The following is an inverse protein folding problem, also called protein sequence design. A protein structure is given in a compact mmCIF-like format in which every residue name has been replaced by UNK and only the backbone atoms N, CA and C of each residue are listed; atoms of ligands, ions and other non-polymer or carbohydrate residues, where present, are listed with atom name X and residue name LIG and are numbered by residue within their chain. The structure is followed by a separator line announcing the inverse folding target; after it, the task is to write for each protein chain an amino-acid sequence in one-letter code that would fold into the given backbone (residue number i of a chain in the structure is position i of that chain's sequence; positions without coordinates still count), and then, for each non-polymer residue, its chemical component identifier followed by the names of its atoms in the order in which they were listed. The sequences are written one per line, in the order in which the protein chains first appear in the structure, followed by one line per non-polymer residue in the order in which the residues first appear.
data_IF_018420438940
#
_entry.id   IF_018420438940
#
_cell.length_a   1.000
_cell.length_b   1.000
_cell.length_c   1.000
_cell.angle_alpha   90.00
_cell.angle_beta   90.00
_cell.angle_gamma   90.00
#
_symmetry.space_group_name_H-M   'P 1'
#
loop_
_entity.id
_entity.type
_entity.pdbx_description
1 polymer ?
#
# COMPACT_ATOMS: atom_id res chain seq x y z
N UNK A 1 16.76 21.98 3.72
CA UNK A 1 15.35 22.76 3.93
C UNK A 1 14.70 22.32 5.34
N UNK A 2 14.54 23.38 6.49
CA UNK A 2 14.16 23.25 7.35
C UNK A 2 12.77 22.80 7.57
N UNK A 3 12.27 21.54 7.98
CA UNK A 3 11.18 21.15 8.05
C UNK A 3 9.82 22.30 8.86
N UNK A 4 8.93 22.34 7.40
CA UNK A 4 7.83 23.44 7.87
C UNK A 4 6.94 22.82 8.95
N UNK A 5 5.77 23.17 9.54
CA UNK A 5 4.68 22.71 9.95
C UNK A 5 3.67 22.25 9.24
N UNK A 6 3.78 22.44 8.11
CA UNK A 6 3.05 22.02 7.30
C UNK A 6 2.59 20.31 6.38
N UNK A 7 2.18 19.51 6.65
CA UNK A 7 1.57 18.59 6.12
C UNK A 7 2.09 18.09 4.63
N UNK A 8 1.54 19.08 3.88
CA UNK A 8 1.96 18.98 2.42
C UNK A 8 2.39 20.76 2.12
N UNK A 9 3.70 21.13 2.02
CA UNK A 9 4.20 22.48 2.03
C UNK A 9 3.88 22.64 0.31
N UNK A 10 3.40 23.69 0.07
CA UNK A 10 2.14 24.45 -1.18
C UNK A 10 2.89 25.71 -1.65
N UNK A 11 3.47 25.55 -2.78
CA UNK A 11 3.72 27.17 -3.45
C UNK A 11 2.39 28.24 -3.48
N UNK A 12 2.53 29.55 -3.57
CA UNK A 12 1.65 30.49 -4.22
C UNK A 12 0.44 29.87 -4.77
N UNK A 13 0.40 29.00 -5.47
CA UNK A 13 -0.45 28.73 -6.82
C UNK A 13 -1.16 27.78 -6.11
N UNK A 14 -0.88 26.83 -4.60
CA UNK A 14 -1.41 25.96 -4.56
C UNK A 14 -0.84 24.43 -5.02
N UNK A 15 0.62 24.32 -5.64
CA UNK A 15 1.35 23.50 -6.14
C UNK A 15 1.79 22.93 -4.73
N UNK A 16 1.88 21.08 -4.68
CA UNK A 16 3.43 20.81 -3.67
C UNK A 16 4.08 21.07 -4.05
N UNK A 17 5.54 21.87 -2.83
CA UNK A 17 6.81 22.23 -2.78
C UNK A 17 7.26 20.83 -2.89
N UNK A 18 8.17 20.14 -3.97
CA UNK A 18 8.79 19.22 -3.98
C UNK A 18 10.50 19.76 -3.54
N UNK A 19 11.20 18.28 -2.74
CA UNK A 19 12.34 18.50 -2.26
C UNK A 19 13.30 17.35 -3.12
N UNK A 20 14.79 17.80 -3.18
CA UNK A 20 15.44 16.77 -4.26
C UNK A 20 16.27 15.76 -3.34
N UNK A 21 15.64 15.42 -2.66
CA UNK A 21 16.09 14.44 -1.62
C UNK A 21 16.39 13.32 -2.56
N UNK A 22 17.88 12.67 -2.51
CA UNK A 22 17.83 11.25 -2.45
C UNK A 22 17.73 9.87 -1.80
N UNK A 23 16.70 9.76 -2.17
CA UNK A 23 15.62 8.47 -1.52
C UNK A 23 16.85 7.47 -0.80
N UNK A 24 17.88 7.13 -1.21
CA UNK A 24 18.88 5.84 -0.74
C UNK A 24 19.48 6.15 0.25
N UNK A 25 19.46 8.22 0.83
CA UNK A 25 20.42 8.64 1.68
C UNK A 25 19.03 8.30 2.99
N UNK A 26 17.55 8.66 2.47
CA UNK A 26 16.62 8.59 3.44
C UNK A 26 16.35 6.94 4.00
N UNK A 27 16.66 6.37 2.84
CA UNK A 27 16.58 4.56 3.25
C UNK A 27 17.77 4.39 4.25
N UNK A 28 19.30 4.91 3.70
CA UNK A 28 19.94 4.44 5.21
C UNK A 28 19.81 4.93 6.43
N UNK A 29 19.67 6.24 6.76
CA UNK A 29 18.81 6.96 8.01
C UNK A 29 17.69 5.72 8.21
N UNK A 30 16.68 5.55 7.94
CA UNK A 30 15.56 4.51 8.26
C UNK A 30 16.10 3.17 8.41
N UNK A 31 17.15 2.74 7.87
CA UNK A 31 18.20 1.43 8.51
C UNK A 31 18.80 1.40 9.96
N UNK A 32 19.53 2.76 10.35
CA UNK A 32 19.86 3.72 11.37
C UNK A 32 18.94 3.57 12.62
N UNK A 33 17.70 3.82 12.46
CA UNK A 33 16.67 3.68 13.36
C UNK A 33 16.03 2.69 13.62
N UNK A 34 16.06 1.43 12.35
CA UNK A 34 15.89 -0.45 12.95
C UNK A 34 17.45 -0.47 13.85
N UNK A 35 18.10 -0.45 13.67
CA UNK A 35 19.94 -0.57 14.29
C UNK A 35 19.56 -0.36 15.68
N UNK A 36 19.42 1.48 15.39
CA UNK A 36 18.97 1.66 17.52
C UNK A 36 17.37 0.78 17.76
N UNK A 37 17.24 -0.08 17.46
CA UNK A 37 15.92 -0.56 18.04
C UNK A 37 14.06 0.57 17.98
N UNK A 38 14.20 1.31 17.31
CA UNK A 38 13.36 2.61 17.36
C UNK A 38 12.17 1.96 16.67
N UNK A 39 12.70 1.28 16.08
CA UNK A 39 11.48 0.08 15.29
C UNK A 39 11.76 -1.26 14.48
N UNK A 40 10.63 -2.47 14.46
CA UNK A 40 11.09 -3.64 14.55
C UNK A 40 11.28 -3.89 12.92
N UNK A 41 10.28 -3.69 11.96
CA UNK A 41 10.39 -3.59 10.41
C UNK A 41 10.59 -2.44 10.18
N UNK A 42 11.08 -2.18 8.80
CA UNK A 42 10.56 -0.77 7.85
C UNK A 42 10.53 -1.16 6.67
N UNK A 43 9.69 -0.21 5.94
CA UNK A 43 8.89 -0.48 4.87
C UNK A 43 8.29 0.95 4.12
N UNK A 44 8.23 0.86 2.58
CA UNK A 44 8.16 1.80 1.72
C UNK A 44 6.48 1.63 1.44
N UNK A 45 5.94 2.81 1.11
CA UNK A 45 4.48 3.51 0.94
C UNK A 45 4.32 4.27 -0.35
N UNK A 46 3.83 3.86 -1.65
CA UNK A 46 3.53 4.08 -2.59
C UNK A 46 4.66 4.83 -3.74
N UNK A 47 5.59 3.42 -3.59
CA UNK A 47 6.89 3.45 -4.32
C UNK A 47 6.21 2.94 -6.01
N UNK A 48 6.92 3.40 -6.95
CA UNK A 48 6.72 2.50 -8.22
C UNK A 48 8.17 1.91 -8.36
N UNK A 49 7.78 1.06 -9.43
CA UNK A 49 9.29 0.46 -9.56
C UNK A 49 10.73 0.74 -9.97
N UNK A 50 10.36 2.14 -10.39
CA UNK A 50 12.18 2.60 -10.77
C UNK A 50 12.55 3.10 -9.07
N UNK A 51 11.66 3.50 -8.17
CA UNK A 51 11.90 4.29 -6.77
C UNK A 51 12.76 2.89 -5.98
N UNK A 52 11.49 1.78 -6.37
CA UNK A 52 11.73 0.72 -5.49
C UNK A 52 13.22 -0.31 -5.62
N UNK A 53 13.63 0.16 -7.38
CA UNK A 53 14.73 -0.95 -7.91
C UNK A 53 15.82 -0.33 -7.30
N UNK A 54 15.73 1.62 -7.15
CA UNK A 54 16.96 2.14 -6.79
C UNK A 54 17.26 1.91 -5.19
N UNK A 55 16.13 1.84 -3.92
CA UNK A 55 16.51 1.39 -3.02
C UNK A 55 16.76 -0.25 -2.86
N UNK A 56 16.73 -1.15 -3.48
CA UNK A 56 16.91 -2.57 -3.59
C UNK A 56 18.29 -2.42 -4.20
N UNK A 57 19.08 -1.87 -5.53
CA UNK A 57 19.98 -2.01 -5.63
C UNK A 57 21.16 -0.98 -4.93
N UNK A 58 20.85 0.00 -3.79
CA UNK A 58 21.58 0.93 -2.96
C UNK A 58 22.75 0.38 -2.82
N UNK A 59 23.98 0.62 -3.06
CA UNK A 59 25.52 0.48 -2.40
C UNK A 59 25.32 0.11 -0.75
N UNK A 60 25.26 -1.32 -0.36
CA UNK A 60 25.25 -1.46 1.31
C UNK A 60 24.19 -1.48 2.02
N UNK A 61 23.21 -1.96 0.94
CA UNK A 61 21.78 -1.82 1.40
C UNK A 61 22.14 -3.17 2.73
N UNK A 62 21.50 -2.97 3.61
CA UNK A 62 21.47 -3.77 5.10
C UNK A 62 20.17 -4.82 5.16
N UNK A 63 18.91 -3.96 4.58
CA UNK A 63 17.31 -4.15 4.90
C UNK A 63 16.20 -3.41 3.88
N UNK A 64 16.04 -4.83 3.08
CA UNK A 64 15.12 -4.52 2.22
C UNK A 64 13.59 -4.15 2.65
N UNK A 65 12.82 -3.54 2.29
CA UNK A 65 11.85 -3.06 3.10
C UNK A 65 10.89 -4.11 2.68
N UNK A 66 9.98 -3.92 4.22
CA UNK A 66 9.14 -5.30 4.07
C UNK A 66 7.37 -5.49 3.77
N UNK A 67 7.29 -4.01 2.83
CA UNK A 67 5.89 -4.50 2.49
C UNK A 67 6.13 -2.83 1.55
N UNK A 68 5.04 -3.09 0.45
CA UNK A 68 4.77 -1.53 -0.27
C UNK A 68 3.47 -1.41 -0.46
N UNK A 69 2.78 -0.66 0.21
CA UNK A 69 1.44 0.09 -0.25
C UNK A 69 1.20 0.71 -2.00
N UNK A 70 0.50 0.27 -2.71
CA UNK A 70 0.56 0.02 -4.07
C UNK A 70 -0.43 0.90 -4.69
N UNK A 71 -0.65 1.61 -5.25
CA UNK A 71 -1.77 2.24 -5.97
C UNK A 71 -1.78 1.07 -7.15
N UNK A 72 -3.93 1.13 -7.66
CA UNK A 72 -4.15 0.15 -8.83
C UNK A 72 -3.13 0.53 -9.88
N UNK A 73 -3.01 1.43 -10.59
CA UNK A 73 -2.07 1.67 -11.93
C UNK A 73 -0.92 0.79 -11.53
N UNK A 74 -0.04 0.91 -10.46
CA UNK A 74 1.08 -0.05 -10.17
C UNK A 74 0.88 -1.48 -9.85
N UNK A 75 -0.46 -1.76 -9.36
CA UNK A 75 -0.20 -2.97 -9.05
C UNK A 75 -0.10 -4.46 -9.84
N UNK A 76 -0.34 -4.43 -11.06
CA UNK A 76 0.67 -5.51 -12.12
C UNK A 76 2.01 -5.22 -12.13
N UNK A 77 2.42 -4.17 -12.10
CA UNK A 77 3.81 -4.23 -12.30
C UNK A 77 4.90 -4.26 -11.44
N UNK A 78 4.46 -3.74 -10.15
CA UNK A 78 4.81 -3.81 -9.06
C UNK A 78 4.79 -4.84 -7.92
N UNK A 79 3.96 -5.38 -8.56
CA UNK A 79 3.18 -6.76 -6.95
C UNK A 79 4.12 -8.16 -7.67
N UNK A 80 4.70 -7.97 -8.92
CA UNK A 80 5.09 -9.34 -9.85
C UNK A 80 6.80 -9.29 -9.02
N UNK A 81 7.41 -7.93 -9.40
CA UNK A 81 8.03 -7.99 -8.74
C UNK A 81 9.08 -7.64 -7.53
N UNK A 82 8.32 -7.22 -6.80
CA UNK A 82 8.03 -6.89 -5.34
C UNK A 82 8.13 -8.44 -4.65
N UNK A 83 7.31 -9.17 -4.97
CA UNK A 83 7.16 -10.87 -5.03
C UNK A 83 8.64 -11.53 -4.92
N UNK A 84 9.11 -11.52 -6.55
CA UNK A 84 10.70 -11.78 -7.02
C UNK A 84 12.24 -11.74 -5.94
N UNK A 85 11.54 -10.36 -5.71
CA UNK A 85 12.81 -9.98 -5.10
C UNK A 85 12.90 -10.23 -3.36
N UNK A 86 11.47 -10.86 -3.09
CA UNK A 86 11.51 -11.25 -1.66
C UNK A 86 10.64 -11.05 -0.40
N UNK A 87 9.76 -9.13 -1.30
CA UNK A 87 8.63 -9.37 -0.39
C UNK A 87 7.71 -10.39 0.10
N UNK A 88 7.07 -10.39 1.00
CA UNK A 88 6.22 -11.09 1.89
C UNK A 88 4.69 -11.07 1.96
N UNK A 89 5.03 -9.79 2.67
CA UNK A 89 4.13 -8.69 3.16
C UNK A 89 3.26 -7.85 1.64
N UNK A 90 2.29 -8.16 1.48
CA UNK A 90 1.25 -7.52 0.76
C UNK A 90 -0.17 -6.22 1.56
N UNK A 91 0.35 -5.22 1.28
CA UNK A 91 -0.98 -4.21 1.89
C UNK A 91 -1.90 -3.66 0.91
N UNK A 92 -2.71 -4.30 1.46
CA UNK A 92 -4.21 -3.84 0.18
C UNK A 92 -5.02 -3.21 1.00
N UNK A 93 -5.87 -2.48 0.12
CA UNK A 93 -7.73 -2.31 0.84
C UNK A 93 -8.12 -2.06 -0.30
N UNK A 94 -9.88 -2.20 -0.20
CA UNK A 94 -11.05 -2.18 -0.71
C UNK A 94 -11.07 -0.77 -1.81
N UNK A 95 -10.58 0.08 -1.05
CA UNK A 95 -10.48 1.77 -1.07
C UNK A 95 -9.39 1.81 -2.52
N UNK A 96 -8.33 1.31 -2.22
CA UNK A 96 -7.25 1.06 -3.47
C UNK A 96 -7.50 0.52 -4.49
N UNK A 97 -9.09 0.15 -4.65
CA UNK A 97 -9.52 -0.49 -5.90
C UNK A 97 -8.11 -1.79 -6.82
N UNK A 98 -7.08 -2.55 -6.40
CA UNK A 98 -6.47 -3.02 -7.08
C UNK A 98 -6.49 -3.91 -6.44
N UNK A 99 -7.46 -4.72 -5.70
CA UNK A 99 -7.53 -6.37 -4.68
C UNK A 99 -7.69 -7.45 -6.05
N UNK A 100 -8.45 -6.70 -6.86
CA UNK A 100 -7.80 -7.82 -8.37
C UNK A 100 -7.01 -8.07 -9.09
N UNK A 101 -6.28 -7.16 -9.27
CA UNK A 101 -4.63 -7.11 -10.07
C UNK A 101 -3.79 -7.65 -8.62
N UNK A 102 -3.72 -7.16 -7.33
CA UNK A 102 -2.76 -7.86 -6.32
C UNK A 102 -3.51 -9.94 -6.14
N UNK A 103 -4.48 -10.40 -6.13
CA UNK A 103 -4.86 -11.56 -6.41
C UNK A 103 -4.66 -11.83 -7.85
N UNK A 104 -4.28 -11.77 -9.07
CA UNK A 104 -4.27 -12.42 -10.04
C UNK A 104 -2.19 -12.40 -9.89
N UNK A 105 -1.91 -11.65 -9.84
CA UNK A 105 -0.33 -11.68 -9.07
C UNK A 105 -0.08 -12.76 -8.25
N UNK A 106 -0.96 -12.66 -7.32
CA UNK A 106 -0.35 -13.82 -6.21
C UNK A 106 -0.94 -15.15 -6.76
N UNK A 107 -1.97 -15.38 -7.60
CA UNK A 107 -2.04 -16.72 -7.94
C UNK A 107 -1.02 -17.38 -8.93
N UNK A 108 -0.91 -15.93 -9.58
CA UNK A 108 0.10 -16.14 -10.77
C UNK A 108 1.58 -16.90 -10.18
N UNK A 109 1.97 -16.09 -9.13
CA UNK A 109 3.11 -16.58 -8.22
C UNK A 109 3.39 -17.55 -7.46
N UNK A 110 1.80 -18.34 -7.33
CA UNK A 110 1.88 -19.69 -6.51
C UNK A 110 1.94 -20.40 -7.90
N UNK A 111 1.17 -20.10 -8.91
CA UNK A 111 0.94 -21.22 -9.95
C UNK A 111 2.67 -21.35 -10.97
N UNK A 112 3.21 -20.16 -10.63
CA UNK A 112 4.67 -20.46 -11.22
C UNK A 112 5.99 -21.02 -10.18
N UNK A 113 5.37 -21.57 -8.81
CA UNK A 113 6.06 -21.76 -8.05
C UNK A 113 7.06 -20.87 -7.25
N UNK A 114 7.02 -19.31 -7.26
CA UNK A 114 7.68 -18.59 -6.95
C UNK A 114 7.47 -18.56 -5.38
N UNK A 115 6.21 -18.72 -5.03
CA UNK A 115 6.05 -18.54 -3.55
C UNK A 115 4.66 -19.70 -3.66
N UNK A 116 4.47 -19.81 -1.99
CA UNK A 116 3.05 -20.52 -1.72
C UNK A 116 1.92 -19.47 -1.28
N UNK A 117 1.07 -20.28 -1.01
CA UNK A 117 0.23 -19.45 -0.11
C UNK A 117 0.65 -18.72 0.95
N UNK A 118 1.15 -19.69 1.80
CA UNK A 118 1.77 -19.59 3.49
C UNK A 118 2.84 -18.80 3.22
N UNK A 119 3.60 -18.61 2.42
CA UNK A 119 4.46 -17.67 2.09
C UNK A 119 4.08 -16.14 2.27
N UNK A 120 2.64 -16.02 1.90
CA UNK A 120 2.19 -14.61 1.31
C UNK A 120 1.69 -14.11 2.65
N UNK A 121 1.98 -12.88 3.24
CA UNK A 121 0.78 -12.04 3.85
C UNK A 121 0.37 -11.16 3.62
N UNK A 122 -0.97 -11.36 2.93
CA UNK A 122 -1.78 -10.48 2.71
C UNK A 122 -2.73 -9.82 3.70
N UNK A 123 -2.77 -8.10 3.62
CA UNK A 123 -3.42 -7.28 4.01
C UNK A 123 -4.58 -6.61 3.55
N UNK A 124 -6.05 -6.89 3.96
CA UNK A 124 -7.15 -5.52 3.08
C UNK A 124 -7.39 -5.36 4.53
N UNK A 125 -8.23 -3.94 4.42
CA UNK A 125 -8.84 -3.05 5.17
C UNK A 125 -10.31 -2.66 5.03
N UNK A 126 -10.99 -2.85 6.12
CA UNK A 126 -12.13 -2.32 5.28
C UNK A 126 -12.91 -0.61 5.76
N UNK A 127 -13.59 -0.77 4.65
CA UNK A 127 -13.78 0.72 4.71
C UNK A 127 -15.00 1.27 5.09
N UNK A 128 -15.14 2.81 5.03
CA UNK A 128 -16.13 3.35 6.04
C UNK A 128 -17.14 3.47 6.07
N UNK A 129 -17.39 2.92 4.93
CA UNK A 129 -18.93 2.56 4.43
C UNK A 129 -19.30 1.37 4.53
N UNK A 130 -18.34 0.48 5.45
CA UNK A 130 -18.84 -0.74 5.61
C UNK A 130 -18.60 -1.10 7.20
N UNK A 131 -18.68 0.07 8.14
CA UNK A 131 -18.38 -0.02 9.85
C UNK A 131 -19.95 -0.88 10.67
N UNK A 132 -20.84 -0.29 9.41
CA UNK A 132 -22.00 -1.24 10.69
C UNK A 132 -21.15 -2.85 10.87
N UNK A 133 -22.23 -2.89 12.15
CA UNK A 133 -21.34 -4.80 12.16
C UNK A 133 -21.91 -5.65 11.37
N UNK A 134 -23.15 -5.83 10.72
CA UNK A 134 -23.58 -6.38 9.64
C UNK A 134 -23.25 -6.31 8.32
N UNK A 135 -22.43 -5.18 8.07
CA UNK A 135 -21.62 -4.88 6.86
C UNK A 135 -20.28 -5.68 6.85
N UNK A 136 -19.82 -6.21 8.04
CA UNK A 136 -18.39 -6.16 7.80
C UNK A 136 -17.62 -7.63 7.33
N UNK A 137 -18.58 -8.37 7.67
CA UNK A 137 -18.48 -9.65 6.58
C UNK A 137 -18.76 -10.33 5.43
N UNK A 138 -20.07 -8.87 4.79
CA UNK A 138 -19.76 -8.91 3.15
C UNK A 138 -18.85 -8.18 2.81
N UNK A 139 -17.95 -7.48 3.38
CA UNK A 139 -17.19 -6.52 2.94
C UNK A 139 -16.00 -7.13 2.40
N UNK A 140 -15.70 -7.52 3.60
CA UNK A 140 -14.78 -8.67 3.56
C UNK A 140 -14.85 -9.90 2.33
N UNK A 141 -15.48 -10.36 2.75
CA UNK A 141 -15.91 -11.74 1.46
C UNK A 141 -16.17 -11.44 0.05
N UNK A 142 -16.26 -9.60 -0.32
CA UNK A 142 -16.11 -8.60 -1.58
C UNK A 142 -14.71 -9.22 -1.65
N UNK A 143 -13.83 -8.29 -0.98
CA UNK A 143 -12.10 -8.58 -0.64
C UNK A 143 -11.74 -9.65 -1.20
N UNK A 144 -12.06 -10.62 -0.33
CA UNK A 144 -11.52 -12.48 -0.44
C UNK A 144 -12.13 -12.69 -2.11
N UNK A 145 -13.26 -12.59 -2.61
CA UNK A 145 -13.67 -12.19 -4.16
C UNK A 145 -12.85 -12.41 -5.25
N UNK A 146 -12.65 -10.55 -4.64
CA UNK A 146 -11.81 -9.47 -5.70
C UNK A 146 -10.19 -10.19 -5.85
N UNK A 147 -9.38 -10.68 -4.40
CA UNK A 147 -8.12 -10.98 -4.26
C UNK A 147 -8.44 -12.93 -5.16
N UNK A 148 -9.79 -13.77 -5.03
CA UNK A 148 -9.28 -14.50 -5.12
C UNK A 148 -8.93 -15.24 -4.25
N UNK A 149 -8.49 -15.26 -3.16
CA UNK A 149 -8.07 -15.83 -2.13
C UNK A 149 -8.86 -16.14 -0.92
N UNK A 150 -9.17 -17.37 -0.42
CA UNK A 150 -9.77 -18.26 0.74
C UNK A 150 -10.23 -17.25 2.19
N UNK A 151 -8.51 -16.89 2.35
CA UNK A 151 -8.33 -15.74 3.79
C UNK A 151 -7.54 -14.54 3.28
N UNK A 152 -7.73 -13.55 4.25
CA UNK A 152 -6.23 -12.91 4.27
C UNK A 152 -5.51 -12.79 6.00
N UNK A 153 -4.26 -12.60 5.49
CA UNK A 153 -3.64 -13.11 6.69
C UNK A 153 -3.95 -11.80 8.03
N UNK A 154 -3.98 -10.52 7.42
CA UNK A 154 -4.93 -9.19 8.32
C UNK A 154 -6.14 -8.56 7.59
N UNK A 155 -7.01 -8.33 8.86
CA UNK A 155 -8.23 -7.32 7.99
C UNK A 155 -7.80 -6.57 8.91
N UNK A 156 -8.30 -5.07 8.65
CA UNK A 156 -8.20 -4.08 9.87
C UNK A 156 -9.58 -2.74 9.48
N UNK A 157 -9.85 -1.98 10.17
CA UNK A 157 -10.61 -0.89 10.02
C UNK A 157 -9.58 -0.09 9.65
N UNK A 158 -9.90 0.64 8.39
CA UNK A 158 -9.20 1.78 7.47
C UNK A 158 -8.72 2.89 8.27
N UNK A 159 -10.02 3.67 8.25
CA UNK A 159 -9.93 4.62 9.55
C UNK A 159 -10.73 4.55 10.34
N UNK A 160 -11.09 5.21 12.37
CA UNK A 160 -12.23 5.26 12.75
C UNK A 160 -13.32 6.86 12.18
N UNK A 161 -13.62 6.51 11.37
CA UNK A 161 -15.33 7.54 10.73
C UNK A 161 -15.93 6.20 9.82
N UNK A 162 -17.07 6.56 10.42
CA UNK A 162 -18.33 6.05 10.05
C UNK A 162 -19.18 6.61 8.35
N UNK A 163 -19.48 6.50 7.58
CA UNK A 163 -19.72 6.73 6.27
C UNK A 163 -20.87 6.36 5.78
N UNK A 164 -22.22 7.12 5.57
CA UNK A 164 -23.46 6.79 5.35
C UNK A 164 -23.30 6.41 3.77
N UNK A 165 -23.71 5.58 3.03
CA UNK A 165 -24.11 5.45 1.73
C UNK A 165 -25.23 5.96 1.13
N UNK A 166 -25.05 7.25 0.46
CA UNK A 166 -26.75 7.93 0.03
C UNK A 166 -26.78 7.21 -1.14
N UNK A 167 -25.86 6.50 -2.03
CA UNK A 167 -26.51 5.88 -3.30
C UNK A 167 -25.47 5.05 -3.82
N UNK A 168 -25.27 3.99 -4.57
CA UNK A 168 -24.27 3.00 -5.38
C UNK A 168 -23.51 4.07 -5.90
N UNK A 169 -23.62 4.87 -6.96
CA UNK A 169 -22.94 5.46 -7.45
C UNK A 169 -22.06 6.73 -6.98
N UNK A 170 -22.47 6.84 -5.30
CA UNK A 170 -21.70 7.93 -4.32
C UNK A 170 -20.54 6.93 -3.80
N UNK A 171 -21.03 5.44 -3.67
CA UNK A 171 -20.15 4.82 -3.37
C UNK A 171 -18.74 4.99 -4.14
N UNK A 172 -19.03 4.84 -5.31
CA UNK A 172 -17.71 4.67 -6.56
C UNK A 172 -17.21 5.97 -5.88
N UNK A 173 -17.74 7.55 -5.87
CA UNK A 173 -17.37 8.54 -6.15
C UNK A 173 -17.01 8.92 -4.95
N UNK A 174 -17.27 8.65 -3.64
CA UNK A 174 -16.73 8.32 -1.93
C UNK A 174 -14.98 8.41 -2.36
N UNK A 175 -15.15 6.60 -2.69
CA UNK A 175 -13.89 5.94 -3.01
C UNK A 175 -12.74 6.48 -3.80
N UNK A 176 -13.38 7.25 -5.20
CA UNK A 176 -13.06 8.28 -5.58
C UNK A 176 -12.38 9.47 -5.33
N UNK A 177 -13.38 10.22 -4.33
CA UNK A 177 -12.59 11.55 -3.79
C UNK A 177 -11.28 11.61 -2.78
N UNK A 178 -11.31 10.16 -2.11
CA UNK A 178 -10.95 9.88 -0.84
C UNK A 178 -9.40 9.21 -1.55
N UNK A 179 -8.89 8.92 -3.06
CA UNK A 179 -7.86 8.41 -3.55
C UNK A 179 -7.25 9.89 -3.77
N UNK A 180 -8.87 10.79 -4.18
CA UNK A 180 -7.92 12.22 -4.85
C UNK A 180 -7.04 12.64 -3.50
N UNK A 181 -7.13 12.42 -2.10
CA UNK A 181 -6.74 12.90 -1.03
C UNK A 181 -5.17 12.08 -0.64
N UNK A 182 -5.19 10.57 -1.15
CA UNK A 182 -4.80 9.56 -1.06
C UNK A 182 -3.63 9.37 -1.63
N UNK A 183 -4.26 9.86 -3.02
CA UNK A 183 -3.01 10.20 -4.49
C UNK A 183 -2.88 11.51 -4.65
N UNK A 184 -2.66 12.31 -3.67
CA UNK A 184 -2.46 13.95 -4.28
C UNK A 184 -1.01 13.86 -4.98
N UNK A 185 -0.27 12.53 -5.57
CA UNK A 185 0.93 12.81 -6.24
C UNK A 185 0.52 12.60 -7.45
N UNK A 186 0.33 13.55 -8.50
CA UNK A 186 0.16 13.26 -9.88
C UNK A 186 1.50 13.56 -10.53
#
# INVERSE_FOLDING_TARGET
MKPGEELLPKDENGKIILDSVDLCHTWEALEKCKEAGLTKPIMVSNFNHKQLEKILNKPGLKYKPVCNQVAKKEALEFTPFAIEVGFRHIDCAHAYQNEEEIGQVIRSKIADGTVKREDIFCTSKLWLTSLRPELVRPALEKSLKNLQLDYVDLYIMHYPMALKVRNLCDHINVISCVRMCINLHG
#
